data_IF_763685609082
#
_entry.id   IF_763685609082
#
_cell.length_a   1.000
_cell.length_b   1.000
_cell.length_c   1.000
_cell.angle_alpha   90.00
_cell.angle_beta   90.00
_cell.angle_gamma   90.00
#
_symmetry.space_group_name_H-M   'P 1'
#
loop_
_entity.id
_entity.type
_entity.pdbx_description
1 polymer ?
#
# COMPACT_ATOMS: atom_id res chain seq x y z
N UNK A 1 -3.56 2.61 -12.09
CA UNK A 1 -2.73 3.27 -13.04
C UNK A 1 -3.79 2.98 -14.13
N UNK A 2 -5.24 3.58 -14.86
CA UNK A 2 -5.84 3.29 -15.48
C UNK A 2 -6.17 3.88 -16.67
N UNK A 3 -6.51 3.54 -17.77
CA UNK A 3 -6.44 4.57 -19.11
C UNK A 3 -8.07 4.09 -19.73
N UNK A 4 -9.25 4.62 -19.50
CA UNK A 4 -10.25 4.41 -20.28
C UNK A 4 -11.32 3.03 -19.19
N UNK A 5 -10.86 1.53 -19.30
CA UNK A 5 -11.54 0.90 -19.16
C UNK A 5 -11.50 0.75 -17.69
N UNK A 6 -10.22 0.63 -17.48
CA UNK A 6 -9.82 0.58 -15.85
C UNK A 6 -9.11 2.13 -15.03
N UNK A 7 -9.33 1.96 -13.94
CA UNK A 7 -9.37 3.06 -12.69
C UNK A 7 -7.89 3.22 -12.72
N UNK A 8 -7.06 4.79 -12.50
CA UNK A 8 -6.47 5.02 -11.70
C UNK A 8 -6.94 5.10 -9.95
N UNK A 9 -6.23 4.81 -9.09
CA UNK A 9 -6.56 4.64 -7.55
C UNK A 9 -5.45 5.16 -7.00
N UNK A 10 -5.34 5.91 -5.86
CA UNK A 10 -4.63 6.34 -4.81
C UNK A 10 -5.29 6.05 -3.36
N UNK A 11 -4.32 4.85 -2.66
CA UNK A 11 -5.00 5.11 -1.27
C UNK A 11 -4.43 5.19 -0.36
N UNK A 12 -4.65 6.34 0.97
CA UNK A 12 -3.76 6.62 1.60
C UNK A 12 -3.93 6.17 3.34
N UNK A 13 -2.73 5.50 3.82
CA UNK A 13 -3.45 4.77 5.23
C UNK A 13 -2.35 5.72 6.18
N UNK A 14 -2.95 5.92 7.18
CA UNK A 14 -2.17 6.61 8.57
C UNK A 14 -1.71 5.01 9.26
N UNK A 15 -0.47 5.37 9.60
CA UNK A 15 0.80 3.89 10.35
C UNK A 15 0.98 4.99 11.73
N UNK A 16 0.52 4.07 12.89
CA UNK A 16 0.18 2.63 13.39
C UNK A 16 -1.78 2.30 12.93
N UNK A 17 -2.41 2.82 13.23
CA UNK A 17 -3.65 2.97 12.93
C UNK A 17 -4.18 2.23 12.14
N UNK A 18 -3.30 1.99 10.99
CA UNK A 18 -3.95 1.21 9.60
C UNK A 18 -4.99 1.80 9.45
N UNK A 19 -5.35 2.85 9.46
CA UNK A 19 -6.91 3.68 9.09
C UNK A 19 -6.58 4.46 8.06
N UNK A 20 -7.58 4.22 6.84
CA UNK A 20 -7.59 5.04 5.67
C UNK A 20 -7.68 6.36 6.10
N UNK A 21 -7.14 7.19 5.32
CA UNK A 21 -7.25 8.91 5.25
C UNK A 21 -7.94 9.32 4.25
N UNK A 22 -7.39 8.84 2.80
CA UNK A 22 -7.90 9.46 1.90
C UNK A 22 -7.64 8.39 0.58
N UNK A 23 -8.81 8.71 -0.43
CA UNK A 23 -8.85 7.62 -1.40
C UNK A 23 -9.45 8.64 -2.47
N UNK A 24 -8.20 8.22 -3.68
CA UNK A 24 -8.41 9.02 -5.12
C UNK A 24 -8.94 8.31 -5.90
N UNK A 25 -10.00 7.60 -7.24
CA UNK A 25 -10.29 7.20 -7.98
C UNK A 25 -10.79 8.13 -9.28
N UNK A 26 -10.21 8.11 -10.42
CA UNK A 26 -10.60 8.02 -11.59
C UNK A 26 -9.98 7.75 -12.98
N UNK A 27 -11.21 7.36 -14.19
CA UNK A 27 -10.34 6.48 -15.17
C UNK A 27 -9.90 7.48 -16.42
N UNK A 28 -10.36 8.91 -16.43
CA UNK A 28 -9.63 9.51 -17.52
C UNK A 28 -8.70 10.33 -17.40
N UNK A 29 -7.86 10.57 -15.91
CA UNK A 29 -6.96 11.24 -15.67
C UNK A 29 -5.74 10.59 -16.58
N UNK A 30 -5.27 11.72 -17.26
CA UNK A 30 -3.60 11.68 -18.00
C UNK A 30 -2.93 11.24 -16.68
N UNK A 31 -1.59 9.99 -17.34
CA UNK A 31 -0.33 10.00 -15.88
C UNK A 31 0.39 10.84 -15.27
N UNK A 32 0.41 12.07 -16.49
CA UNK A 32 1.28 13.37 -15.86
C UNK A 32 0.70 13.94 -15.06
N UNK A 33 -1.27 14.04 -14.95
CA UNK A 33 -2.08 14.12 -14.15
C UNK A 33 -2.09 13.81 -12.74
N UNK A 34 -1.99 12.34 -13.02
CA UNK A 34 -2.28 11.19 -11.78
C UNK A 34 -1.52 11.72 -10.69
N UNK A 35 0.28 11.57 -11.44
CA UNK A 35 1.49 12.04 -10.96
C UNK A 35 1.34 13.20 -9.93
N UNK A 36 0.76 14.33 -10.39
CA UNK A 36 0.35 15.44 -9.84
C UNK A 36 -0.88 15.78 -8.92
N UNK A 37 -1.46 14.89 -8.78
CA UNK A 37 -2.77 14.26 -8.06
C UNK A 37 -1.77 14.05 -6.54
N UNK A 38 -0.85 13.29 -6.99
CA UNK A 38 -0.33 12.09 -6.01
C UNK A 38 0.70 13.31 -5.18
N UNK A 39 1.47 14.03 -5.44
CA UNK A 39 2.29 14.83 -5.63
C UNK A 39 1.60 15.90 -4.02
N UNK A 40 0.41 16.15 -5.02
CA UNK A 40 -0.66 17.49 -4.24
C UNK A 40 -0.84 17.11 -2.94
N UNK A 41 -1.74 16.01 -2.76
CA UNK A 41 -2.29 14.96 -1.81
C UNK A 41 -1.23 14.53 -0.68
N UNK A 42 -0.01 14.28 -1.12
CA UNK A 42 1.11 13.82 -0.54
C UNK A 42 1.90 15.37 0.52
N UNK A 43 1.66 16.51 -0.17
CA UNK A 43 2.28 18.02 -0.11
C UNK A 43 0.97 18.01 0.96
N UNK A 44 -0.46 18.25 0.27
CA UNK A 44 -1.17 18.87 1.47
C UNK A 44 -1.48 18.05 2.78
N UNK A 45 -1.14 16.79 3.35
CA UNK A 45 -1.35 15.81 4.52
C UNK A 45 0.32 16.42 5.35
N UNK A 46 1.45 16.49 4.41
CA UNK A 46 2.59 17.08 5.24
C UNK A 46 2.40 18.68 5.64
N UNK A 47 2.14 19.39 4.86
CA UNK A 47 1.50 20.57 5.29
C UNK A 47 0.94 20.71 6.85
N UNK A 48 -0.12 19.71 6.49
CA UNK A 48 -1.46 19.78 7.86
C UNK A 48 -0.64 19.25 8.83
N UNK A 49 0.41 18.39 8.95
CA UNK A 49 1.07 17.56 9.67
C UNK A 49 2.24 18.74 10.63
N UNK A 50 2.88 19.63 9.82
CA UNK A 50 3.53 20.29 10.09
C UNK A 50 2.87 21.67 10.50
N UNK A 51 1.32 22.19 10.45
CA UNK A 51 0.95 22.76 10.86
C UNK A 51 0.19 22.54 12.40
N UNK A 52 0.32 21.33 12.60
CA UNK A 52 -0.15 20.80 14.33
C UNK A 52 0.88 20.42 14.81
N UNK A 53 2.07 20.66 14.53
CA UNK A 53 3.53 20.01 14.96
C UNK A 53 3.93 19.04 15.31
N UNK A 54 3.13 18.05 14.62
CA UNK A 54 3.16 16.40 13.83
C UNK A 54 3.95 16.30 13.63
N UNK A 55 5.39 15.54 14.22
CA UNK A 55 6.52 14.88 13.01
C UNK A 55 6.00 13.80 12.39
N UNK A 56 5.48 13.83 10.65
CA UNK A 56 5.35 12.81 10.22
C UNK A 56 6.76 12.54 9.19
N UNK A 57 6.22 11.09 9.21
CA UNK A 57 7.19 10.11 8.21
C UNK A 57 6.01 9.75 7.08
N UNK A 58 6.43 10.50 6.03
CA UNK A 58 5.70 10.20 4.86
C UNK A 58 6.28 9.25 3.88
N UNK A 59 5.68 8.11 3.44
CA UNK A 59 6.20 7.17 2.68
C UNK A 59 5.14 6.52 1.31
N UNK A 60 5.68 6.79 -0.16
CA UNK A 60 4.81 6.61 -0.82
C UNK A 60 5.42 5.99 -2.08
N UNK A 61 4.97 4.61 -3.16
CA UNK A 61 5.28 4.22 -4.24
C UNK A 61 4.21 4.15 -5.27
N UNK A 62 4.78 3.88 -6.28
CA UNK A 62 3.20 3.35 -7.54
C UNK A 62 3.65 1.76 -7.86
N UNK A 63 2.81 1.18 -8.50
CA UNK A 63 2.83 -0.47 -9.01
C UNK A 63 3.31 -0.02 -9.71
N UNK A 64 4.92 -0.95 -10.65
CA UNK A 64 5.50 -0.60 -11.75
C UNK A 64 5.33 -2.01 -12.29
N UNK A 65 3.85 -1.65 -13.51
CA UNK A 65 3.59 -2.29 -14.56
C UNK A 65 3.62 -1.60 -15.32
N UNK A 66 3.13 -1.29 -16.70
CA UNK A 66 3.36 -0.91 -17.84
C UNK A 66 2.98 0.75 -17.99
N UNK A 67 1.65 0.96 -17.51
CA UNK A 67 1.57 1.98 -17.00
C UNK A 67 1.95 2.81 -15.47
N UNK A 68 2.47 1.63 -15.20
CA UNK A 68 3.37 2.53 -13.59
C UNK A 68 4.93 2.94 -14.20
N UNK A 69 5.27 2.44 -15.16
CA UNK A 69 6.96 3.24 -15.68
C UNK A 69 6.62 4.39 -16.40
N UNK A 70 5.52 4.71 -17.00
CA UNK A 70 5.27 6.39 -17.40
C UNK A 70 4.96 7.14 -16.01
N UNK A 71 4.02 6.77 -14.98
CA UNK A 71 4.33 7.03 -13.94
C UNK A 71 5.13 7.62 -13.35
N UNK A 72 6.28 6.52 -12.97
CA UNK A 72 7.68 7.04 -12.61
C UNK A 72 8.17 8.22 -13.49
N UNK A 73 8.21 8.00 -14.69
CA UNK A 73 8.68 9.11 -15.64
C UNK A 73 7.91 10.54 -15.68
N UNK A 74 6.80 10.67 -15.27
CA UNK A 74 5.98 11.43 -14.63
C UNK A 74 6.66 12.11 -13.45
N UNK A 75 6.70 11.08 -12.67
CA UNK A 75 7.47 11.68 -11.34
C UNK A 75 8.47 12.77 -11.07
N UNK A 76 9.68 11.87 -12.51
CA UNK A 76 11.36 12.24 -12.69
C UNK A 76 11.17 13.40 -13.24
N UNK A 77 10.24 14.23 -13.98
CA UNK A 77 9.83 14.67 -14.46
C UNK A 77 9.59 16.30 -13.66
N UNK A 78 8.38 15.48 -12.94
CA UNK A 78 8.14 16.63 -11.56
C UNK A 78 9.44 17.03 -10.62
N UNK A 79 10.53 16.41 -10.51
CA UNK A 79 11.35 16.40 -9.72
C UNK A 79 10.88 15.44 -8.70
N UNK A 80 11.64 14.58 -8.12
CA UNK A 80 11.19 13.41 -6.95
C UNK A 80 11.52 14.53 -5.43
N UNK A 81 12.32 15.25 -5.49
CA UNK A 81 12.89 16.46 -4.67
C UNK A 81 11.10 17.29 -4.24
N UNK A 82 10.44 16.87 -4.93
CA UNK A 82 9.13 18.01 -5.29
C UNK A 82 7.93 17.22 -3.70
N UNK A 83 8.29 16.13 -4.29
CA UNK A 83 7.48 15.02 -3.24
C UNK A 83 7.74 15.20 -2.18
N UNK A 84 7.16 15.43 -1.02
CA UNK A 84 7.81 14.78 0.98
C UNK A 84 7.41 13.43 1.00
N UNK A 85 8.89 13.21 1.72
CA UNK A 85 8.64 11.79 2.05
C UNK A 85 9.56 10.76 1.62
N UNK A 86 9.77 9.64 1.41
CA UNK A 86 10.53 8.68 1.26
C UNK A 86 9.78 8.03 -0.23
N UNK A 87 10.45 7.60 -0.97
CA UNK A 87 9.99 6.46 -2.15
C UNK A 87 10.01 5.46 -1.82
N UNK A 88 9.56 4.69 -1.88
CA UNK A 88 9.53 3.20 -1.67
C UNK A 88 9.90 2.32 -2.83
N UNK A 89 10.91 1.54 -2.63
CA UNK A 89 11.02 0.62 -4.01
C UNK A 89 11.22 -0.84 -3.32
N UNK A 90 10.77 -1.92 -4.24
CA UNK A 90 10.67 -3.22 -3.57
C UNK A 90 12.43 -4.10 -4.23
N UNK A 91 13.04 -4.38 -2.72
CA UNK A 91 14.52 -5.07 -3.13
C UNK A 91 14.20 -5.81 -3.92
N UNK A 92 15.41 -6.17 -4.93
CA UNK A 92 15.41 -7.06 -5.49
C UNK A 92 16.56 -7.99 -5.24
N UNK A 93 16.23 -9.30 -5.03
CA UNK A 93 17.55 -10.26 -4.28
C UNK A 93 18.22 -10.95 -6.02
N UNK A 94 19.26 -10.54 -6.28
CA UNK A 94 19.83 -10.60 -7.07
C UNK A 94 21.44 -11.19 -6.77
N UNK A 95 21.74 -12.57 -6.89
CA UNK A 95 22.78 -13.19 -5.84
C UNK A 95 23.31 -12.17 -4.63
N UNK A 96 24.24 -11.44 -4.38
CA UNK A 96 24.91 -11.04 -3.35
C UNK A 96 24.89 -9.63 -3.62
N UNK A 97 24.06 -9.40 -4.57
CA UNK A 97 23.89 -7.50 -4.45
C UNK A 97 22.71 -7.62 -4.33
N UNK A 98 21.78 -6.50 -3.97
CA UNK A 98 21.00 -5.78 -3.16
C UNK A 98 20.79 -4.77 -4.34
N UNK A 99 19.76 -4.79 -5.21
CA UNK A 99 19.40 -4.15 -5.97
C UNK A 99 17.74 -3.53 -5.81
N UNK A 100 17.31 -2.75 -6.01
CA UNK A 100 15.91 -2.04 -6.05
C UNK A 100 15.52 -1.95 -7.65
N UNK A 101 14.29 -2.44 -7.69
CA UNK A 101 13.56 -2.08 -8.70
C UNK A 101 12.46 -0.83 -8.58
N UNK A 102 12.75 0.36 -9.53
CA UNK A 102 12.25 1.30 -8.54
C UNK A 102 10.09 1.19 -8.85
N UNK A 103 9.81 1.35 -7.80
CA UNK A 103 8.53 0.80 -7.45
C UNK A 103 8.13 -0.64 -6.92
N UNK A 104 7.02 -1.15 -7.23
CA UNK A 104 6.60 -2.60 -6.57
C UNK A 104 6.13 -2.92 -8.30
N UNK A 105 6.59 -4.42 -8.46
CA UNK A 105 6.15 -5.33 -9.43
C UNK A 105 5.40 -6.00 -9.02
N UNK A 106 4.20 -6.12 -9.43
CA UNK A 106 2.79 -6.81 -8.70
C UNK A 106 3.50 -8.42 -9.64
N UNK A 107 3.97 -9.42 -9.03
CA UNK A 107 3.52 -10.49 -9.43
C UNK A 107 2.48 -11.28 -8.50
N UNK A 108 2.12 -12.36 -8.85
CA UNK A 108 1.65 -13.50 -8.20
C UNK A 108 1.53 -13.89 -7.13
N UNK A 109 2.83 -14.06 -6.56
CA UNK A 109 3.08 -14.51 -5.20
C UNK A 109 2.85 -13.21 -4.20
N UNK A 110 3.69 -12.16 -4.71
CA UNK A 110 3.36 -10.70 -4.06
C UNK A 110 2.13 -10.55 -3.86
N UNK A 111 1.01 -10.48 -5.00
CA UNK A 111 -0.20 -9.93 -4.54
C UNK A 111 -1.07 -11.24 -3.66
N UNK A 112 -0.65 -12.89 -3.64
CA UNK A 112 -1.64 -13.22 -2.65
C UNK A 112 -0.77 -13.22 -0.94
N UNK A 113 0.44 -12.91 -0.94
CA UNK A 113 1.09 -12.63 0.36
C UNK A 113 0.54 -10.91 0.50
N UNK A 114 0.46 -9.92 -0.28
CA UNK A 114 -0.41 -8.65 0.16
C UNK A 114 -1.93 -9.30 1.15
N UNK A 115 -2.84 -10.29 0.07
CA UNK A 115 -4.29 -10.68 -0.24
C UNK A 115 -4.06 -10.96 1.46
N UNK A 116 -2.86 -12.11 1.88
CA UNK A 116 -2.92 -13.04 3.10
C UNK A 116 -2.90 -11.92 4.17
N UNK A 117 -1.79 -10.61 3.97
CA UNK A 117 -1.59 -9.42 5.24
C UNK A 117 -2.92 -8.72 5.41
N UNK A 118 -3.81 -8.32 4.19
CA UNK A 118 -5.20 -7.76 4.08
C UNK A 118 -6.12 -8.49 4.99
N UNK A 119 -6.55 -9.82 4.70
CA UNK A 119 -7.23 -10.65 5.33
C UNK A 119 -6.99 -10.61 6.68
N UNK A 120 -5.69 -10.67 6.87
CA UNK A 120 -5.13 -10.98 9.05
C UNK A 120 -5.46 -9.88 9.38
N UNK A 121 -5.12 -8.28 8.59
CA UNK A 121 -5.94 -7.34 9.50
C UNK A 121 -7.53 -7.18 9.08
N UNK A 122 -7.86 -7.54 8.22
CA UNK A 122 -9.07 -7.39 8.39
C UNK A 122 -9.48 -8.78 9.70
N UNK A 123 -9.72 -9.62 10.09
CA UNK A 123 -9.81 -10.60 10.75
C UNK A 123 -10.14 -10.02 11.79
N UNK A 124 -8.27 -9.99 12.23
CA UNK A 124 -8.04 -9.12 13.55
C UNK A 124 -8.66 -7.56 13.99
N UNK A 125 -9.48 -7.18 12.97
CA UNK A 125 -10.11 -5.61 13.24
C UNK A 125 -8.62 -4.46 13.16
N UNK A 126 -7.72 -4.72 13.10
CA UNK A 126 -6.33 -3.59 12.98
C UNK A 126 -6.54 -3.12 12.17
N UNK A 127 -7.47 -3.06 10.96
CA UNK A 127 -7.53 -1.98 9.28
C UNK A 127 -8.46 -1.43 9.84
N UNK A 128 -9.17 0.05 9.32
CA UNK A 128 -9.94 0.79 9.60
C UNK A 128 -10.47 1.39 7.85
N UNK A 129 -11.29 0.86 7.23
CA UNK A 129 -11.62 1.07 6.03
C UNK A 129 -13.16 1.99 6.08
N UNK A 130 -12.98 3.37 5.51
CA UNK A 130 -13.87 4.65 6.10
C UNK A 130 -14.54 4.58 4.50
N UNK A 131 -14.25 4.48 3.63
CA UNK A 131 -14.83 4.41 1.97
C UNK A 131 -15.71 3.43 1.87
N UNK A 132 -17.05 3.53 1.46
CA UNK A 132 -17.97 2.86 1.12
C UNK A 132 -17.46 2.15 -0.24
N UNK A 133 -16.71 3.28 -1.29
CA UNK A 133 -16.23 2.32 -2.76
C UNK A 133 -15.33 1.33 -2.51
N UNK A 134 -13.93 1.27 -1.73
CA UNK A 134 -13.20 0.07 -1.25
C UNK A 134 -14.23 -0.80 -0.76
N UNK A 135 -15.21 -0.53 0.46
CA UNK A 135 -15.64 -1.85 0.68
C UNK A 135 -16.48 -2.61 -0.16
N UNK A 136 -16.94 -1.95 -1.22
CA UNK A 136 -17.54 -1.94 -2.27
C UNK A 136 -17.13 -3.21 -2.95
N UNK A 137 -15.58 -2.94 -3.30
CA UNK A 137 -14.68 -3.42 -4.08
C UNK A 137 -14.64 -4.93 -3.49
N UNK A 138 -14.09 -4.55 -1.95
CA UNK A 138 -13.55 -5.75 -1.04
C UNK A 138 -14.60 -6.99 -1.50
N UNK A 139 -16.29 -6.48 -1.37
CA UNK A 139 -17.00 -7.31 -1.13
C UNK A 139 -17.29 -7.93 -2.40
N UNK A 140 -16.84 -7.40 -3.64
CA UNK A 140 -16.86 -8.23 -4.80
C UNK A 140 -15.27 -8.80 -5.67
N UNK A 141 -14.50 -9.12 -4.23
CA UNK A 141 -12.94 -8.65 -4.65
C UNK A 141 -12.71 -10.70 -4.02
N UNK A 142 -12.98 -11.71 -5.34
CA UNK A 142 -12.57 -13.04 -4.93
C UNK A 142 -11.61 -14.20 -5.59
N UNK A 143 -11.49 -15.42 -4.55
CA UNK A 143 -10.53 -16.21 -5.40
C UNK A 143 -11.00 -16.45 -6.41
N UNK A 144 -10.70 -16.79 -7.79
CA UNK A 144 -10.37 -16.96 -8.99
C UNK A 144 -9.56 -17.93 -9.28
N UNK A 145 -9.15 -18.99 -9.14
CA UNK A 145 -8.51 -20.46 -9.37
C UNK A 145 -7.51 -20.19 -8.50
N UNK A 146 -5.85 -19.43 -8.81
CA UNK A 146 -4.62 -19.48 -7.98
C UNK A 146 -4.69 -17.57 -8.25
N UNK A 147 -5.19 -17.04 -8.12
CA UNK A 147 -5.46 -15.60 -8.37
C UNK A 147 -6.83 -14.96 -7.40
N UNK A 148 -6.71 -13.05 -6.75
CA UNK A 148 -7.67 -12.60 -6.65
C UNK A 148 -7.84 -11.59 -7.56
N UNK A 149 -9.26 -11.19 -8.10
CA UNK A 149 -10.03 -10.51 -9.01
C UNK A 149 -11.29 -10.19 -8.46
N UNK A 150 -11.83 -8.92 -8.88
CA UNK A 150 -13.28 -8.14 -9.11
C UNK A 150 -14.13 -9.76 -9.65
N UNK A 151 -15.06 -9.89 -9.35
CA UNK A 151 -15.86 -10.62 -9.81
C UNK A 151 -16.27 -9.64 -11.39
N UNK A 152 -16.90 -11.12 -12.59
CA UNK A 152 -17.24 -10.19 -13.60
C UNK A 152 -17.72 -8.99 -13.66
N UNK A 153 -17.87 -7.79 -14.40
CA UNK A 153 -18.47 -6.25 -14.59
C UNK A 153 -18.31 -5.70 -13.46
N UNK A 154 -17.24 -6.02 -12.38
CA UNK A 154 -16.99 -5.07 -11.43
C UNK A 154 -15.07 -4.57 -10.70
N UNK A 155 -14.82 -3.99 -10.18
CA UNK A 155 -13.64 -3.17 -10.51
C UNK A 155 -12.76 -3.57 -8.91
N UNK A 156 -11.30 -3.26 -9.42
CA UNK A 156 -10.67 -3.85 -8.06
C UNK A 156 -8.56 -2.73 -7.54
N UNK A 157 -9.76 -1.94 -8.64
CA UNK A 157 -8.34 -0.82 -8.64
C UNK A 157 -8.30 0.11 -7.18
N UNK A 158 -8.92 -0.06 -6.48
CA UNK A 158 -8.74 0.35 -5.03
C UNK A 158 -8.04 -0.46 -3.57
N UNK A 159 -8.92 -1.55 -4.18
CA UNK A 159 -8.31 -3.27 -3.90
C UNK A 159 -7.09 -3.38 -4.09
N UNK A 160 -6.62 -3.10 -5.55
CA UNK A 160 -5.24 -3.16 -5.87
C UNK A 160 -4.08 -2.00 -5.28
N UNK A 161 -5.00 -1.16 -5.04
CA UNK A 161 -4.02 0.49 -4.44
C UNK A 161 -3.64 0.11 -3.33
N UNK A 162 -4.84 -0.18 -2.34
CA UNK A 162 -4.74 -1.38 -0.91
C UNK A 162 -3.63 -1.94 -0.68
N UNK A 163 -3.68 -3.35 -1.82
CA UNK A 163 -3.02 -4.11 -1.46
C UNK A 163 -1.27 -3.60 -1.73
N UNK A 164 -1.09 -2.81 -2.70
CA UNK A 164 0.15 -2.06 -2.80
C UNK A 164 0.92 -1.52 -1.48
N UNK A 165 0.06 -0.67 -0.41
CA UNK A 165 0.42 -0.45 0.77
C UNK A 165 0.41 -1.50 1.91
N UNK A 166 0.03 -2.57 1.45
CA UNK A 166 0.25 -3.70 2.27
C UNK A 166 1.36 -3.97 2.08
N UNK A 167 2.10 -3.92 1.31
CA UNK A 167 3.17 -4.59 0.48
C UNK A 167 4.41 -3.25 1.27
N UNK A 168 3.89 -2.22 0.77
CA UNK A 168 4.96 -0.91 1.90
C UNK A 168 5.21 -1.28 3.15
N UNK A 169 3.93 -1.52 3.67
CA UNK A 169 3.98 -1.74 5.80
C UNK A 169 4.58 -3.30 5.94
N UNK A 170 4.48 -4.28 4.68
CA UNK A 170 5.21 -5.61 5.01
C UNK A 170 6.84 -4.83 4.82
N UNK A 171 7.21 -4.23 3.64
CA UNK A 171 8.81 -3.75 3.76
C UNK A 171 9.30 -2.95 4.74
N UNK A 172 7.89 -2.12 5.65
CA UNK A 172 8.66 -1.15 6.68
C UNK A 172 8.58 -2.02 7.66
N UNK A 173 7.61 -3.27 8.32
CA UNK A 173 7.88 -3.73 9.13
C UNK A 173 9.87 -4.95 8.85
N UNK A 174 10.11 -5.22 8.03
CA UNK A 174 11.20 -5.63 7.91
C UNK A 174 12.25 -4.97 8.10
N UNK A 175 12.03 -3.43 7.93
CA UNK A 175 13.20 -2.40 8.09
C UNK A 175 13.15 -2.10 9.33
N UNK A 176 12.00 -1.59 10.30
CA UNK A 176 11.71 -0.87 11.49
C UNK A 176 10.92 -1.82 12.03
N UNK A 177 10.92 -3.04 12.96
CA UNK A 177 10.50 -3.63 13.90
C UNK A 177 9.18 -3.14 14.80
N UNK A 178 9.48 -2.10 15.36
CA UNK A 178 9.26 -1.09 16.00
C UNK A 178 8.12 -0.81 15.53
N UNK A 179 7.63 -0.39 14.52
CA UNK A 179 6.44 -0.34 13.56
C UNK A 179 5.29 -1.67 13.54
N UNK A 180 5.99 -2.35 14.05
CA UNK A 180 4.87 -3.28 14.28
C UNK A 180 4.10 -3.12 15.49
N UNK A 181 5.46 -3.58 17.02
CA UNK A 181 4.76 -3.43 18.38
C UNK A 181 3.67 -2.27 18.68
N UNK A 182 3.99 -0.83 17.41
CA UNK A 182 3.27 0.58 17.83
C UNK A 182 2.03 0.66 17.07
N UNK A 183 1.59 -0.81 15.51
CA UNK A 183 0.69 -1.46 15.65
C UNK A 183 -0.37 -2.03 16.46
N UNK A 184 0.75 -2.71 16.86
CA UNK A 184 -0.15 -4.16 17.90
C UNK A 184 -0.86 -3.46 18.95
N UNK A 185 -0.07 -2.25 19.67
CA UNK A 185 -0.07 -1.63 21.22
C UNK A 185 -1.80 -0.54 20.68
N UNK A 186 -1.62 -0.45 19.60
CA UNK A 186 -2.61 1.10 18.92
C UNK A 186 -4.24 0.01 19.17
N UNK A 187 -4.11 -0.89 19.07
CA UNK A 187 -5.50 -1.99 18.72
C UNK A 187 -6.08 -2.38 19.89
N UNK A 188 -5.81 -1.69 21.22
CA UNK A 188 -5.82 -1.92 22.60
C UNK A 188 -6.38 -3.36 22.76
N UNK A 189 -5.54 -4.48 22.04
CA UNK A 189 -5.89 -5.94 22.73
C UNK A 189 -5.50 -5.80 23.87
N UNK A 190 -6.13 -6.34 24.82
CA UNK A 190 -5.32 -6.78 26.18
C UNK A 190 -4.93 -8.54 25.36
N UNK A 191 -3.15 -8.88 26.30
CA UNK A 191 -2.62 -9.95 26.04
C UNK A 191 -3.69 -11.58 25.74
N UNK A 192 -4.22 -11.33 24.89
CA UNK A 192 -4.85 -12.51 24.82
C UNK A 192 -3.21 -13.56 23.93
N UNK A 193 -2.82 -14.33 25.05
CA UNK A 193 -1.75 -15.40 24.43
C UNK A 193 -1.63 -15.49 22.83
N UNK A 194 -0.66 -15.00 21.97
CA UNK A 194 -0.66 -15.37 21.00
C UNK A 194 0.23 -16.97 21.41
N UNK A 195 0.14 -17.97 20.65
CA UNK A 195 0.82 -19.09 20.47
C UNK A 195 2.03 -18.78 20.85
N UNK A 196 3.09 -19.05 21.60
CA UNK A 196 4.67 -18.87 21.52
C UNK A 196 4.98 -19.75 20.43
N UNK A 197 6.45 -19.73 19.94
CA UNK A 197 6.59 -19.81 18.45
C UNK A 197 7.35 -21.57 19.49
N UNK A 198 7.28 -22.89 19.10
CA UNK A 198 7.48 -23.52 19.52
C UNK A 198 8.92 -24.18 18.50
N UNK A 199 9.95 -23.96 18.86
CA UNK A 199 11.28 -24.30 18.25
C UNK A 199 11.06 -25.51 18.72
N UNK A 200 11.24 -26.78 17.59
CA UNK A 200 11.49 -27.86 17.71
C UNK A 200 13.02 -27.63 17.26
N UNK A 201 14.09 -28.11 19.02
CA UNK A 201 15.77 -28.33 18.03
C UNK A 201 15.25 -29.68 17.67
N UNK A 202 15.81 -30.01 16.62
CA UNK A 202 16.45 -31.42 16.21
C UNK A 202 17.89 -32.00 16.31
N UNK A 203 18.50 -32.21 17.54
CA UNK A 203 19.82 -32.79 17.58
C UNK A 203 20.63 -34.02 16.37
#
# INVERSE_FOLDING_TARGET
LGTGGDYAAIEIMELPSMSQVCEWHHNMTPVQAQARILRDLIKHIDDKCIAEGITSSIYYSVENNTLGEAALVAINELGEETFPGLFLSEPIKKGHVRRFRKGFNTTHAAKISACSKLKQLIESKQIKVNSKMLVSELKTFVAQGITFKAKVGQHDDLVSALLLVMRMVMLLQDWDPSIYDKMRDHTGMEEHDLPMPIYISTY
#
